data_IF_723356208019
#
_entry.id   IF_723356208019
#
_cell.length_a   1.000
_cell.length_b   1.000
_cell.length_c   1.000
_cell.angle_alpha   90.00
_cell.angle_beta   90.00
_cell.angle_gamma   90.00
#
_symmetry.space_group_name_H-M   'P 1'
#
loop_
_entity.id
_entity.type
_entity.pdbx_description
1 polymer ?
#
# COMPACT_ATOMS: atom_id res chain seq x y z
N UNK A 1 2.12 -7.59 68.25
CA UNK A 1 1.05 -7.73 67.41
C UNK A 1 1.59 -7.48 65.88
N UNK A 2 2.03 -8.30 65.82
CA UNK A 2 1.98 -9.74 64.37
C UNK A 2 2.12 -8.93 63.45
N UNK A 3 3.12 -9.61 62.49
CA UNK A 3 3.86 -11.19 62.55
C UNK A 3 3.78 -11.16 61.14
N UNK A 4 4.68 -12.51 60.93
CA UNK A 4 4.81 -13.58 59.33
C UNK A 4 4.90 -12.97 58.13
N UNK A 5 5.72 -13.03 57.64
CA UNK A 5 7.01 -14.31 57.64
C UNK A 5 6.81 -14.16 55.51
N UNK A 6 7.86 -14.89 54.81
CA UNK A 6 8.38 -15.62 54.11
C UNK A 6 8.13 -15.15 52.41
N UNK A 7 8.75 -15.43 51.57
CA UNK A 7 8.51 -16.17 50.39
C UNK A 7 8.20 -15.31 48.86
N UNK A 8 9.80 -15.29 48.16
CA UNK A 8 9.72 -15.28 47.02
C UNK A 8 8.81 -15.75 45.99
N UNK A 9 8.18 -15.32 45.09
CA UNK A 9 7.65 -15.71 44.23
C UNK A 9 7.95 -15.13 42.87
N UNK A 10 9.01 -15.12 41.63
CA UNK A 10 8.77 -14.58 40.35
C UNK A 10 7.69 -15.46 39.20
N UNK A 11 7.12 -14.96 38.66
CA UNK A 11 6.30 -15.31 37.45
C UNK A 11 6.94 -15.77 35.88
N UNK A 12 6.76 -16.53 35.33
CA UNK A 12 7.00 -17.01 34.47
C UNK A 12 6.57 -16.40 33.02
N UNK A 13 7.35 -16.91 31.97
CA UNK A 13 6.98 -16.18 30.57
C UNK A 13 6.15 -17.63 30.45
N UNK A 14 5.01 -17.63 29.42
CA UNK A 14 4.56 -18.65 28.65
C UNK A 14 5.31 -18.86 27.14
N UNK A 15 6.17 -20.18 27.12
CA UNK A 15 6.42 -21.02 25.99
C UNK A 15 5.08 -21.99 25.53
N UNK A 16 4.55 -21.92 24.48
CA UNK A 16 4.07 -22.44 23.67
C UNK A 16 4.70 -22.84 22.54
N UNK A 17 5.02 -23.88 22.23
CA UNK A 17 4.80 -24.98 21.91
C UNK A 17 4.83 -25.26 19.90
N UNK A 18 5.36 -26.08 19.39
CA UNK A 18 5.66 -26.59 18.21
C UNK A 18 4.56 -27.51 18.20
N UNK A 19 3.40 -27.45 17.16
CA UNK A 19 2.65 -28.16 16.57
C UNK A 19 2.92 -28.77 15.21
N UNK A 20 2.97 -29.97 15.19
CA UNK A 20 3.91 -30.64 14.06
C UNK A 20 3.21 -30.69 12.36
N UNK A 21 3.77 -31.05 11.29
CA UNK A 21 2.73 -31.33 10.08
C UNK A 21 2.17 -32.26 9.75
N UNK A 22 1.30 -32.65 9.14
CA UNK A 22 1.00 -34.00 8.59
C UNK A 22 0.15 -33.30 7.19
N UNK A 23 1.08 -33.98 6.08
CA UNK A 23 0.60 -33.78 4.30
C UNK A 23 -0.74 -35.09 4.41
N UNK A 24 -1.09 -34.73 2.81
CA UNK A 24 -2.76 -34.95 2.58
C UNK A 24 -3.32 -36.57 2.32
N UNK A 25 -4.33 -37.16 2.53
CA UNK A 25 -4.20 -38.24 1.75
C UNK A 25 -5.21 -37.78 0.30
N UNK A 26 -5.46 -38.63 -0.96
CA UNK A 26 -5.44 -39.02 -2.23
C UNK A 26 -7.04 -39.44 -1.63
N UNK A 27 -8.00 -39.09 -2.96
CA UNK A 27 -8.96 -40.45 -3.46
C UNK A 27 -9.64 -39.73 -4.49
N UNK A 28 -9.51 -40.24 -5.60
CA UNK A 28 -10.41 -40.12 -6.65
C UNK A 28 -10.18 -41.47 -7.42
N UNK A 29 -11.20 -41.84 -8.21
CA UNK A 29 -12.96 -41.62 -8.29
C UNK A 29 -14.04 -43.08 -8.47
N UNK A 30 -15.12 -42.59 -8.39
CA UNK A 30 -16.32 -43.48 -9.37
C UNK A 30 -17.18 -42.27 -9.72
N UNK A 31 -17.36 -42.81 -11.54
CA UNK A 31 -18.56 -42.42 -12.19
C UNK A 31 -20.13 -43.04 -11.82
N UNK A 32 -20.83 -42.31 -12.15
CA UNK A 32 -22.53 -42.73 -12.38
C UNK A 32 -23.43 -41.60 -12.72
N UNK A 33 -24.39 -42.19 -13.71
CA UNK A 33 -24.81 -41.24 -14.52
C UNK A 33 -26.32 -40.66 -14.66
N UNK A 34 -26.45 -39.47 -15.34
CA UNK A 34 -28.22 -39.05 -16.13
C UNK A 34 -28.81 -38.25 -15.18
N UNK A 35 -29.70 -37.44 -15.77
CA UNK A 35 -31.77 -36.81 -14.86
C UNK A 35 -31.34 -35.48 -15.58
N UNK A 36 -32.22 -35.00 -16.85
CA UNK A 36 -32.99 -34.09 -17.33
C UNK A 36 -33.40 -33.08 -16.79
N UNK A 37 -33.12 -32.13 -17.32
CA UNK A 37 -34.26 -31.13 -17.64
C UNK A 37 -34.42 -29.67 -16.77
N UNK A 38 -34.20 -28.50 -18.09
CA UNK A 38 -34.22 -26.99 -18.06
C UNK A 38 -35.95 -26.06 -17.68
N UNK A 39 -36.29 -24.84 -17.49
CA UNK A 39 -35.03 -23.69 -18.03
C UNK A 39 -35.91 -22.89 -16.43
N UNK A 40 -35.62 -21.77 -16.16
CA UNK A 40 -36.03 -20.19 -16.14
C UNK A 40 -34.88 -19.45 -16.25
N UNK A 41 -35.53 -18.30 -16.84
CA UNK A 41 -35.34 -16.75 -17.28
C UNK A 41 -34.90 -15.51 -16.33
N UNK A 42 -34.01 -14.73 -16.75
CA UNK A 42 -33.39 -13.31 -16.65
C UNK A 42 -32.43 -13.12 -15.03
N UNK A 43 -31.61 -12.49 -15.48
CA UNK A 43 -31.68 -10.83 -15.59
C UNK A 43 -30.03 -10.79 -15.60
N UNK A 44 -29.47 -9.74 -16.49
CA UNK A 44 -28.08 -9.15 -16.59
C UNK A 44 -28.01 -8.42 -15.61
N UNK A 45 -26.75 -9.06 -14.82
CA UNK A 45 -25.91 -7.86 -14.15
C UNK A 45 -24.62 -8.28 -14.43
N UNK A 46 -23.95 -7.03 -15.09
CA UNK A 46 -22.70 -6.99 -15.44
C UNK A 46 -22.02 -6.76 -13.88
N UNK A 47 -21.41 -7.95 -12.93
CA UNK A 47 -20.20 -8.08 -11.69
C UNK A 47 -19.20 -7.80 -13.03
N UNK A 48 -18.21 -7.16 -12.11
CA UNK A 48 -16.92 -6.94 -12.64
C UNK A 48 -16.15 -8.13 -12.15
N UNK A 49 -15.72 -8.93 -12.91
CA UNK A 49 -15.10 -10.29 -12.80
C UNK A 49 -14.01 -10.21 -11.63
N UNK A 50 -14.28 -10.05 -9.92
CA UNK A 50 -13.53 -10.49 -8.90
C UNK A 50 -12.74 -11.95 -9.62
N UNK A 51 -11.78 -12.16 -10.95
CA UNK A 51 -11.14 -12.98 -10.93
C UNK A 51 -10.38 -13.09 -9.61
N UNK A 52 -10.58 -14.32 -9.08
CA UNK A 52 -10.28 -15.05 -8.17
C UNK A 52 -8.98 -16.11 -8.95
N UNK A 53 -7.84 -15.65 -7.77
CA UNK A 53 -6.70 -16.26 -8.30
C UNK A 53 -6.14 -16.89 -8.71
N UNK A 54 -6.16 -17.50 -10.59
CA UNK A 54 -5.72 -18.47 -11.19
C UNK A 54 -4.41 -19.07 -10.61
N UNK A 55 -4.18 -20.05 -9.82
CA UNK A 55 -2.57 -20.76 -8.71
C UNK A 55 -1.82 -20.92 -9.82
N UNK A 56 -1.40 -20.50 -10.94
CA UNK A 56 -0.41 -20.66 -11.73
C UNK A 56 0.21 -19.22 -12.19
N UNK A 57 -0.39 -18.23 -12.05
CA UNK A 57 0.55 -17.01 -11.77
C UNK A 57 1.14 -16.48 -10.84
N UNK A 58 2.65 -16.81 -11.23
CA UNK A 58 3.95 -16.06 -10.19
C UNK A 58 4.24 -14.59 -11.14
N UNK A 59 4.12 -13.25 -9.98
CA UNK A 59 4.54 -12.00 -10.86
C UNK A 59 6.32 -11.85 -10.82
N UNK A 60 6.56 -11.12 -11.75
CA UNK A 60 8.05 -11.15 -12.12
C UNK A 60 8.69 -9.75 -11.81
N UNK A 61 7.72 -8.89 -12.13
CA UNK A 61 7.64 -7.75 -11.44
C UNK A 61 7.48 -6.65 -10.43
N UNK A 62 8.23 -6.07 -10.05
CA UNK A 62 8.31 -5.23 -8.73
C UNK A 62 6.41 -4.79 -8.49
N UNK A 63 6.24 -4.23 -9.42
CA UNK A 63 4.68 -3.77 -9.13
C UNK A 63 3.47 -5.00 -9.25
N UNK A 64 3.90 -5.29 -10.19
CA UNK A 64 3.01 -6.50 -10.15
C UNK A 64 2.82 -7.86 -9.19
N UNK A 65 4.36 -7.65 -8.28
CA UNK A 65 4.03 -8.68 -6.73
C UNK A 65 3.77 -8.12 -5.69
N UNK A 66 3.84 -6.25 -5.83
CA UNK A 66 3.31 -5.59 -4.33
C UNK A 66 2.01 -5.89 -4.87
N UNK A 67 1.48 -5.18 -5.98
CA UNK A 67 -0.52 -5.48 -6.19
C UNK A 67 -0.91 -7.08 -6.15
N UNK A 68 -0.09 -7.84 -6.11
CA UNK A 68 -0.54 -9.49 -6.04
C UNK A 68 -0.23 -9.73 -4.47
N UNK A 69 0.60 -8.90 -3.49
CA UNK A 69 0.69 -8.80 -2.08
C UNK A 69 -1.04 -8.43 -1.64
N UNK A 70 -0.96 -6.78 -1.79
CA UNK A 70 -1.77 -6.06 -1.70
C UNK A 70 -3.13 -6.27 -2.16
N UNK A 71 -2.97 -7.47 -3.20
CA UNK A 71 -4.24 -8.49 -3.33
C UNK A 71 -5.30 -9.39 -2.78
N UNK A 72 -3.93 -9.91 -1.61
CA UNK A 72 -4.19 -10.90 -0.45
C UNK A 72 -4.69 -10.39 0.28
N UNK A 73 -4.34 -9.09 0.84
CA UNK A 73 -4.54 -8.79 1.68
C UNK A 73 -5.78 -7.47 1.74
N UNK A 74 -6.35 -7.59 0.52
CA UNK A 74 -7.60 -6.85 0.28
C UNK A 74 -7.21 -5.21 0.06
N UNK A 75 -6.03 -5.20 0.08
CA UNK A 75 -5.54 -3.81 -0.36
C UNK A 75 -5.31 -3.13 -1.72
N UNK A 76 -5.88 -3.82 -2.58
CA UNK A 76 -5.68 -3.46 -4.48
C UNK A 76 -6.40 -2.33 -4.86
N UNK A 77 -7.46 -2.43 -4.08
CA UNK A 77 -8.63 -1.21 -4.60
C UNK A 77 -8.06 0.12 -4.13
N UNK A 78 -7.19 0.25 -3.15
CA UNK A 78 -6.50 1.92 -2.78
C UNK A 78 -5.89 2.26 -4.10
N UNK A 79 -6.36 3.12 -4.94
CA UNK A 79 -5.65 4.28 -5.48
C UNK A 79 -4.70 4.64 -5.06
N UNK A 80 -4.52 4.97 -4.22
CA UNK A 80 -3.22 5.62 -3.73
C UNK A 80 -2.06 4.94 -3.59
N UNK A 81 -2.21 3.62 -3.47
CA UNK A 81 -0.95 2.44 -3.64
C UNK A 81 -0.47 2.44 -4.73
N UNK A 82 -1.46 2.66 -6.17
CA UNK A 82 -0.69 2.88 -7.28
C UNK A 82 -0.08 4.11 -7.86
N UNK A 83 0.05 5.57 -7.17
CA UNK A 83 0.53 6.48 -7.21
C UNK A 83 1.71 6.48 -6.79
N UNK A 84 1.83 5.83 -5.26
CA UNK A 84 3.09 5.61 -4.74
C UNK A 84 4.39 4.63 -5.54
N UNK A 85 3.35 3.58 -6.38
CA UNK A 85 4.48 2.31 -7.01
C UNK A 85 4.83 3.23 -8.23
N UNK A 86 3.67 3.76 -9.36
CA UNK A 86 4.20 4.92 -10.57
C UNK A 86 5.58 5.94 -10.05
N UNK A 87 5.63 6.32 -8.48
CA UNK A 87 6.71 7.36 -8.04
C UNK A 87 7.14 6.39 -7.58
N UNK A 88 7.69 5.32 -7.24
CA UNK A 88 8.74 4.52 -6.13
C UNK A 88 10.56 4.63 -6.99
N UNK A 89 10.14 3.86 -8.28
CA UNK A 89 11.42 4.45 -8.90
C UNK A 89 12.33 5.81 -8.83
N UNK A 90 11.82 6.77 -9.29
CA UNK A 90 12.20 8.07 -8.96
C UNK A 90 12.37 7.95 -7.52
N UNK A 91 11.67 7.80 -6.45
CA UNK A 91 12.18 7.79 -5.02
C UNK A 91 13.28 6.98 -4.76
N UNK A 92 13.61 5.58 -5.28
CA UNK A 92 14.76 5.04 -4.83
C UNK A 92 16.17 5.70 -6.00
N UNK A 93 15.77 6.20 -6.95
CA UNK A 93 16.90 6.83 -7.97
C UNK A 93 17.30 8.42 -6.95
N UNK A 94 16.09 8.95 -6.24
CA UNK A 94 16.90 10.10 -5.40
C UNK A 94 17.04 9.77 -4.16
N UNK A 95 17.64 8.60 -3.38
CA UNK A 95 17.31 8.62 -2.18
C UNK A 95 18.51 9.44 -1.55
N UNK A 96 19.69 9.38 -2.31
CA UNK A 96 20.92 10.07 -1.56
C UNK A 96 20.62 11.82 -1.88
N UNK A 97 20.22 12.12 -2.66
CA UNK A 97 19.48 13.85 -2.88
C UNK A 97 18.27 14.33 -1.61
N UNK A 98 18.66 14.38 -0.69
CA UNK A 98 17.65 15.05 0.17
C UNK A 98 16.57 15.69 -0.32
N UNK A 99 17.07 16.85 -1.33
CA UNK A 99 16.47 18.41 -1.50
C UNK A 99 15.57 17.47 -2.63
N UNK A 100 15.75 16.33 -3.39
CA UNK A 100 15.46 15.92 -4.76
C UNK A 100 14.35 14.98 -4.13
N UNK A 101 14.24 14.20 -2.87
CA UNK A 101 13.20 13.38 -2.57
C UNK A 101 12.35 14.05 -1.72
N UNK A 102 13.02 15.00 -1.17
CA UNK A 102 11.61 15.56 -0.45
C UNK A 102 11.08 16.34 -1.88
N UNK A 103 11.24 16.76 -2.62
CA UNK A 103 10.05 17.39 -3.95
C UNK A 103 9.71 15.96 -4.41
N UNK A 104 10.19 14.93 -4.45
CA UNK A 104 9.46 14.17 -5.17
C UNK A 104 8.48 13.12 -4.07
N UNK A 105 8.24 13.32 -2.78
CA UNK A 105 7.36 13.25 -1.57
C UNK A 105 6.30 14.08 -1.29
N UNK A 106 6.63 15.77 -2.17
CA UNK A 106 5.58 16.76 -1.40
C UNK A 106 4.36 16.67 -2.99
N UNK A 107 5.33 16.16 -4.14
CA UNK A 107 4.13 15.83 -5.42
C UNK A 107 3.65 14.74 -5.57
N UNK A 108 4.20 13.94 -4.40
CA UNK A 108 3.56 12.42 -4.39
C UNK A 108 2.35 12.57 -3.61
N UNK A 109 2.54 13.32 -2.34
CA UNK A 109 1.33 13.78 -1.27
C UNK A 109 0.02 14.94 -1.69
N UNK A 110 0.50 15.40 -3.01
CA UNK A 110 -0.43 16.14 -4.05
C UNK A 110 -1.53 14.61 -4.86
N UNK A 111 -0.46 14.14 -5.13
CA UNK A 111 -1.03 12.71 -5.93
C UNK A 111 -1.75 12.01 -5.39
N UNK A 112 -1.19 11.53 -4.74
CA UNK A 112 -2.29 10.90 -2.64
C UNK A 112 -3.19 11.76 -2.61
N UNK A 113 -3.45 12.50 -2.33
CA UNK A 113 -4.67 13.49 -1.83
C UNK A 113 -5.51 13.58 -2.69
N UNK A 114 -5.09 13.79 -4.23
CA UNK A 114 -6.35 13.79 -5.13
C UNK A 114 -7.20 12.70 -5.66
N UNK A 115 -6.38 12.10 -5.23
CA UNK A 115 -7.26 9.87 -5.42
C UNK A 115 -7.39 9.52 -4.22
N UNK A 116 -7.09 9.82 -3.34
CA UNK A 116 -7.58 9.24 -1.89
C UNK A 116 -8.92 9.78 -1.77
N UNK A 117 -9.26 11.03 -1.26
CA UNK A 117 -10.98 11.08 -1.58
C UNK A 117 -11.62 10.84 -0.40
N UNK A 118 -10.91 11.31 0.99
CA UNK A 118 -11.15 10.65 2.30
C UNK A 118 -11.12 9.09 2.76
N UNK A 119 -10.82 8.38 1.50
CA UNK A 119 -10.11 7.43 2.48
C UNK A 119 -8.38 7.12 3.27
N UNK A 120 -8.75 6.53 4.36
CA UNK A 120 -7.43 6.89 5.04
C UNK A 120 -5.82 6.24 4.52
N UNK A 121 -4.86 7.29 4.18
CA UNK A 121 -3.78 6.49 3.96
C UNK A 121 -2.81 6.12 5.19
N UNK A 122 -2.80 4.77 4.97
CA UNK A 122 -2.08 4.18 5.96
C UNK A 122 -0.72 3.73 5.13
N UNK A 123 0.52 4.49 5.68
CA UNK A 123 1.44 4.34 5.26
C UNK A 123 1.89 2.75 5.28
N UNK A 124 1.77 2.29 6.56
CA UNK A 124 2.19 1.21 7.10
C UNK A 124 2.25 -0.02 6.42
N UNK A 125 0.74 -0.34 5.91
CA UNK A 125 0.47 -0.78 4.98
C UNK A 125 1.19 -1.16 3.63
N UNK A 126 1.83 0.17 2.67
CA UNK A 126 2.20 0.05 1.80
C UNK A 126 3.60 -0.64 2.26
N UNK A 127 4.69 -0.02 3.39
CA UNK A 127 5.60 -0.46 3.84
C UNK A 127 5.35 -1.91 3.44
N UNK A 128 4.36 -3.00 4.63
CA UNK A 128 4.66 -4.35 4.46
C UNK A 128 4.09 -4.89 2.86
N UNK A 129 3.53 -3.91 2.23
CA UNK A 129 3.55 -5.30 0.94
C UNK A 129 4.82 -4.54 0.06
N UNK A 130 5.56 -3.80 -0.17
CA UNK A 130 6.64 -3.08 -0.53
C UNK A 130 7.83 -4.45 0.02
N UNK A 131 7.85 -4.60 1.64
CA UNK A 131 9.08 -5.21 1.79
C UNK A 131 8.72 -6.81 1.39
N UNK A 132 7.22 -7.10 1.47
CA UNK A 132 6.70 -8.68 1.05
C UNK A 132 7.18 -8.96 -0.13
N UNK A 133 6.61 -7.54 -1.22
CA UNK A 133 7.19 -7.82 -2.92
C UNK A 133 8.86 -8.35 -3.17
N UNK A 134 9.55 -6.99 -2.64
CA UNK A 134 11.01 -7.58 -2.60
C UNK A 134 11.67 -9.07 -2.26
N UNK A 135 11.18 -9.20 -0.76
CA UNK A 135 10.96 -10.61 -0.20
C UNK A 135 11.05 -11.80 -1.82
N UNK A 136 9.66 -11.71 -2.14
CA UNK A 136 9.50 -12.46 -3.09
C UNK A 136 10.17 -12.74 -3.98
N UNK A 137 10.63 -11.61 -4.95
CA UNK A 137 11.33 -11.21 -6.12
C UNK A 137 13.03 -11.88 -5.88
N UNK A 138 13.36 -11.17 -4.19
CA UNK A 138 15.02 -11.41 -4.40
C UNK A 138 15.24 -12.52 -3.10
N UNK A 139 14.55 -13.68 -3.13
CA UNK A 139 14.74 -14.64 -2.09
C UNK A 139 16.27 -14.70 -1.61
N UNK A 140 16.91 -15.60 -2.97
CA UNK A 140 18.17 -15.52 -2.93
C UNK A 140 19.05 -14.73 -2.71
N UNK A 141 18.79 -13.54 -2.58
CA UNK A 141 19.80 -12.32 -2.14
C UNK A 141 19.40 -11.77 -0.80
N UNK A 142 18.19 -11.78 -0.43
CA UNK A 142 17.37 -11.16 0.37
C UNK A 142 18.24 -11.72 2.19
N UNK A 143 18.41 -10.53 2.84
CA UNK A 143 19.52 -11.02 3.71
C UNK A 143 18.88 -9.35 4.92
N UNK A 144 19.14 -9.97 6.62
CA UNK A 144 19.16 -8.96 6.94
C UNK A 144 19.41 -7.15 7.10
N UNK A 145 20.51 -7.39 6.02
CA UNK A 145 21.24 -5.79 5.57
C UNK A 145 19.99 -5.27 4.85
N UNK A 146 19.15 -6.32 3.45
CA UNK A 146 18.15 -5.69 2.52
C UNK A 146 17.15 -5.48 3.09
N UNK A 147 16.81 -6.16 4.41
CA UNK A 147 15.78 -5.72 5.07
C UNK A 147 15.70 -4.46 5.86
N UNK A 148 16.82 -4.43 6.25
CA UNK A 148 17.32 -2.68 7.24
C UNK A 148 17.19 -1.75 6.57
N UNK A 149 17.90 -2.05 5.30
CA UNK A 149 17.85 -0.77 4.10
C UNK A 149 16.84 -0.56 3.50
N UNK A 150 15.94 -1.18 3.22
CA UNK A 150 14.88 -1.04 2.46
C UNK A 150 13.16 -0.31 3.69
N UNK A 151 13.87 -1.15 4.34
CA UNK A 151 12.92 -0.66 5.88
C UNK A 151 13.35 1.08 6.05
N UNK A 152 14.88 1.43 6.42
CA UNK A 152 15.26 2.76 6.72
C UNK A 152 14.65 3.66 5.48
N UNK A 153 14.86 3.35 4.00
CA UNK A 153 14.62 3.88 3.01
C UNK A 153 12.83 4.39 2.79
N UNK A 154 12.08 3.50 3.10
CA UNK A 154 10.72 3.61 3.28
C UNK A 154 10.09 4.44 4.62
N UNK A 155 11.05 4.67 6.08
CA UNK A 155 11.01 4.95 7.03
C UNK A 155 11.43 6.50 6.81
N UNK A 156 11.96 7.02 6.09
CA UNK A 156 12.03 8.53 5.15
C UNK A 156 11.80 8.98 4.37
N UNK A 157 10.56 8.23 3.33
CA UNK A 157 9.93 8.66 2.94
C UNK A 157 8.70 8.96 4.02
N UNK A 158 8.22 7.84 4.69
CA UNK A 158 7.17 8.06 5.53
C UNK A 158 7.29 9.33 6.32
N UNK A 159 8.16 9.58 7.12
CA UNK A 159 8.59 11.11 7.36
C UNK A 159 8.19 12.45 6.71
N UNK A 160 9.02 12.18 5.16
CA UNK A 160 8.61 13.39 4.45
C UNK A 160 7.07 13.76 4.13
N UNK A 161 6.13 12.55 3.71
CA UNK A 161 5.20 12.44 3.07
C UNK A 161 3.88 12.51 4.16
N UNK A 162 3.85 12.31 5.36
CA UNK A 162 3.10 12.63 6.63
C UNK A 162 3.28 14.08 7.56
N UNK A 163 4.19 14.97 6.70
CA UNK A 163 4.30 16.33 6.90
C UNK A 163 3.42 17.05 5.89
N UNK A 164 3.24 16.60 4.52
CA UNK A 164 2.69 16.96 3.81
C UNK A 164 1.43 16.41 3.37
N UNK A 165 0.67 15.37 3.99
CA UNK A 165 -0.32 14.67 4.00
C UNK A 165 -1.26 15.53 4.70
N UNK A 166 -1.95 15.28 4.03
CA UNK A 166 -3.49 16.39 5.08
C UNK A 166 -3.33 17.99 4.71
N UNK A 167 -2.43 18.60 4.56
CA UNK A 167 -1.81 20.20 3.83
C UNK A 167 -2.54 20.42 3.05
N UNK A 168 -2.79 19.74 1.46
CA UNK A 168 -3.32 20.17 0.29
C UNK A 168 -4.36 20.85 0.33
N UNK A 169 -5.43 20.27 1.00
CA UNK A 169 -7.05 20.71 1.12
C UNK A 169 -7.16 21.90 1.45
N UNK A 170 -5.74 22.54 2.70
CA UNK A 170 -6.10 23.68 3.05
C UNK A 170 -5.22 24.85 2.59
N UNK A 171 -4.30 24.53 1.56
CA UNK A 171 -3.29 25.25 0.72
C UNK A 171 -4.28 25.21 -0.79
N UNK A 172 -5.56 24.22 -0.91
CA UNK A 172 -6.23 24.65 -2.27
C UNK A 172 -6.98 25.83 -1.62
N UNK A 173 -7.90 25.60 -0.39
CA UNK A 173 -8.67 26.77 -0.16
C UNK A 173 -7.89 28.03 0.10
N UNK A 174 -6.86 28.37 0.47
CA UNK A 174 -6.28 28.99 0.58
C UNK A 174 -5.29 30.00 -0.52
N UNK A 175 -5.24 29.03 -1.72
CA UNK A 175 -4.91 29.59 -3.17
C UNK A 175 -6.29 30.18 -3.77
N UNK A 176 -7.55 29.55 -3.60
CA UNK A 176 -8.94 29.58 -4.72
C UNK A 176 -8.87 30.92 -3.38
N UNK A 177 -8.93 31.47 -1.95
CA UNK A 177 -8.94 32.94 -1.46
C UNK A 177 -8.63 33.92 -1.99
N UNK A 178 -7.06 33.22 -2.48
CA UNK A 178 -5.69 34.58 -2.84
C UNK A 178 -5.93 34.72 -4.37
N UNK A 179 -6.57 33.68 -5.13
CA UNK A 179 -6.71 33.68 -6.73
C UNK A 179 -7.80 34.68 -6.42
N UNK A 180 -9.37 34.63 -6.17
CA UNK A 180 -10.27 35.05 -5.82
C UNK A 180 -10.08 36.88 -5.44
N UNK A 181 -9.12 37.21 -4.68
CA UNK A 181 -8.85 38.66 -4.38
C UNK A 181 -8.18 39.40 -5.19
N UNK A 182 -7.62 38.92 -6.27
CA UNK A 182 -6.86 39.85 -7.51
C UNK A 182 -8.02 40.46 -8.57
N UNK A 183 -7.90 40.97 -8.78
CA UNK A 183 -8.44 42.45 -10.00
C UNK A 183 -8.50 42.09 -10.89
N UNK A 184 -9.49 42.49 -12.20
CA UNK A 184 -9.36 41.94 -13.58
C UNK A 184 -7.81 42.08 -14.15
N UNK A 185 -7.13 43.11 -14.16
CA UNK A 185 -5.76 43.95 -14.41
C UNK A 185 -5.02 43.03 -13.81
N UNK A 186 -4.73 42.73 -12.33
CA UNK A 186 -4.03 41.68 -11.71
C UNK A 186 -4.10 40.51 -12.76
N UNK A 187 -5.19 39.41 -12.95
CA UNK A 187 -5.45 38.52 -13.64
C UNK A 187 -5.34 38.43 -15.33
N UNK A 188 -4.62 39.73 -16.05
CA UNK A 188 -4.66 39.73 -17.32
C UNK A 188 -2.78 39.63 -17.15
N UNK A 189 -2.44 40.66 -16.22
CA UNK A 189 -0.97 40.04 -16.33
C UNK A 189 -0.83 38.87 -15.60
N UNK A 190 -1.07 38.18 -15.08
CA UNK A 190 -0.63 37.15 -15.36
C UNK A 190 -0.57 35.78 -15.66
N UNK A 191 -1.84 35.73 -16.22
CA UNK A 191 -2.00 35.21 -17.90
C UNK A 191 -1.29 35.28 -18.81
N UNK A 192 -0.89 37.06 -19.34
CA UNK A 192 0.22 37.06 -20.33
C UNK A 192 1.24 36.73 -20.15
N UNK A 193 1.63 36.87 -18.77
CA UNK A 193 3.51 36.15 -18.21
C UNK A 193 3.72 34.73 -18.73
N UNK A 194 2.21 34.13 -18.14
CA UNK A 194 2.32 32.16 -18.28
C UNK A 194 2.49 32.42 -20.12
N UNK A 195 2.31 33.08 -21.34
CA UNK A 195 2.05 32.78 -22.35
C UNK A 195 3.72 33.23 -22.89
N UNK A 196 4.42 34.24 -22.12
CA UNK A 196 5.19 34.70 -22.53
C UNK A 196 6.44 33.32 -22.31
N UNK A 197 6.75 32.38 -21.89
CA UNK A 197 6.97 31.73 -21.57
C UNK A 197 7.05 30.64 -22.62
#
# INVERSE_FOLDING_TARGET
ADGSGSEQLSPKSPVMSVGEATAPRQNSPKNGEKGKAQPKDKDHHKEEETKSVRGNYVPKTFAEMFLWNAGIVGLRHLAWHKEVLESFDNIVVNVANSARLQEECEVLALRITKCAKGTAVNLSEYKNCMLAALRSLLPRLWDNTYEVAWTWLWENVQRLLSKTLGSPETWERDLESMVMSFDSSQMYEIRKEIYER
#
